data_IF_243263253982
#
_entry.id   IF_243263253982
#
_cell.length_a   1.000
_cell.length_b   1.000
_cell.length_c   1.000
_cell.angle_alpha   90.00
_cell.angle_beta   90.00
_cell.angle_gamma   90.00
#
_symmetry.space_group_name_H-M   'P 1'
#
loop_
_entity.id
_entity.type
_entity.pdbx_description
1 polymer ?
#
# COMPACT_ATOMS: atom_id res chain seq x y z
N UNK A 1 36.91 -36.23 24.25
CA UNK A 1 37.98 -36.16 23.09
C UNK A 1 37.21 -35.97 21.91
N UNK A 2 36.99 -34.80 21.39
CA UNK A 2 37.95 -34.39 20.23
C UNK A 2 37.59 -34.62 19.00
N UNK A 3 37.36 -34.19 17.97
CA UNK A 3 37.13 -33.34 17.23
C UNK A 3 36.42 -32.82 16.13
N UNK A 4 35.95 -32.39 15.10
CA UNK A 4 36.38 -31.44 14.36
C UNK A 4 36.25 -31.70 12.60
N UNK A 5 35.34 -30.85 11.47
CA UNK A 5 36.12 -30.35 10.93
C UNK A 5 33.89 -30.40 9.20
N UNK A 6 33.50 -29.66 9.48
CA UNK A 6 33.36 -28.70 8.22
C UNK A 6 33.40 -29.57 6.60
N UNK A 7 32.20 -29.74 6.31
CA UNK A 7 31.82 -29.02 4.32
C UNK A 7 30.75 -28.32 4.21
N UNK A 8 31.01 -26.90 4.21
CA UNK A 8 30.13 -25.81 3.76
C UNK A 8 29.37 -26.39 2.29
N UNK A 9 27.94 -26.28 2.40
CA UNK A 9 27.35 -26.40 1.29
C UNK A 9 26.60 -25.32 0.97
N UNK A 10 26.34 -24.01 0.35
CA UNK A 10 25.93 -23.28 0.73
C UNK A 10 24.75 -23.75 -0.31
N UNK A 11 23.43 -23.35 0.20
CA UNK A 11 22.37 -23.37 -0.60
C UNK A 11 21.90 -21.91 -1.09
N UNK A 12 22.24 -22.37 -3.08
CA UNK A 12 21.89 -20.83 -3.59
C UNK A 12 20.32 -20.68 -3.60
N UNK A 13 20.30 -19.17 -3.37
CA UNK A 13 19.13 -18.27 -2.94
C UNK A 13 18.33 -18.45 -4.81
N UNK A 14 17.17 -18.96 -4.67
CA UNK A 14 16.54 -19.30 -5.91
C UNK A 14 16.04 -17.58 -6.60
N UNK A 15 16.67 -17.45 -7.23
CA UNK A 15 16.16 -16.40 -8.38
C UNK A 15 14.62 -15.48 -8.47
N UNK A 16 14.43 -14.51 -7.35
CA UNK A 16 12.68 -13.87 -7.73
C UNK A 16 12.91 -13.99 -9.30
N UNK A 17 11.56 -14.97 -9.88
CA UNK A 17 10.68 -14.83 -10.33
C UNK A 17 9.59 -14.44 -11.14
N UNK A 18 9.63 -13.46 -11.60
CA UNK A 18 8.76 -12.25 -12.23
C UNK A 18 7.17 -13.24 -12.89
N UNK A 19 6.26 -13.18 -12.24
CA UNK A 19 5.58 -13.74 -12.75
C UNK A 19 3.60 -13.12 -12.06
N UNK A 20 2.93 -12.46 -12.90
CA UNK A 20 2.02 -11.18 -12.28
C UNK A 20 0.69 -12.42 -12.04
N UNK A 21 0.50 -12.35 -10.65
CA UNK A 21 -0.85 -13.29 -9.98
C UNK A 21 -1.65 -12.13 -9.80
N UNK A 22 -3.04 -11.75 -9.84
CA UNK A 22 -3.99 -10.87 -10.13
C UNK A 22 -4.31 -10.64 -8.79
N UNK A 23 -4.21 -11.26 -7.72
CA UNK A 23 -4.49 -10.76 -6.17
C UNK A 23 -3.67 -11.02 -5.19
N UNK A 24 -2.10 -10.96 -5.13
CA UNK A 24 -1.23 -10.98 -4.23
C UNK A 24 -1.94 -10.21 -3.13
N UNK A 25 -2.20 -10.72 -2.06
CA UNK A 25 -2.24 -10.52 -0.88
C UNK A 25 -0.75 -9.97 -0.42
N UNK A 26 0.09 -8.81 -1.40
CA UNK A 26 1.03 -9.57 -0.97
C UNK A 26 1.52 -8.65 0.51
N UNK A 27 2.37 -9.47 0.86
CA UNK A 27 2.54 -9.08 2.53
C UNK A 27 3.53 -7.97 2.51
N UNK A 28 4.51 -7.92 1.52
CA UNK A 28 5.07 -6.57 1.13
C UNK A 28 4.76 -5.51 0.35
N UNK A 29 3.35 -5.42 -0.45
CA UNK A 29 2.60 -5.01 -0.46
C UNK A 29 1.71 -3.98 0.80
N UNK A 30 1.34 -4.71 1.96
CA UNK A 30 0.40 -4.63 2.95
C UNK A 30 1.96 -3.72 3.87
N UNK A 31 3.08 -3.67 3.85
CA UNK A 31 4.17 -3.62 4.86
C UNK A 31 4.23 -2.46 4.34
N UNK A 32 4.70 -2.44 2.58
CA UNK A 32 4.50 -1.15 2.54
C UNK A 32 3.25 0.24 2.76
N UNK A 33 2.14 -0.23 2.53
CA UNK A 33 1.03 -0.01 3.11
C UNK A 33 0.90 0.91 4.45
N UNK A 34 1.17 0.25 5.03
CA UNK A 34 1.25 -0.27 6.59
C UNK A 34 2.83 0.92 7.58
N UNK A 35 3.48 0.83 6.60
CA UNK A 35 4.89 1.94 6.41
C UNK A 35 4.54 3.54 5.86
N UNK A 36 3.47 3.68 5.06
CA UNK A 36 2.95 4.62 4.41
C UNK A 36 1.70 5.09 5.03
N UNK A 37 0.89 4.53 6.13
CA UNK A 37 0.29 5.25 7.05
C UNK A 37 1.03 5.11 8.33
N UNK A 38 1.64 5.12 8.78
CA UNK A 38 3.07 5.19 9.71
C UNK A 38 3.62 6.58 9.82
N UNK A 39 4.10 6.91 8.39
CA UNK A 39 5.01 8.02 7.82
C UNK A 39 3.61 9.61 7.73
N UNK A 40 2.57 8.75 7.25
CA UNK A 40 1.66 10.20 6.98
C UNK A 40 1.03 10.49 8.47
N UNK A 41 1.05 9.47 9.37
CA UNK A 41 0.98 9.51 10.65
C UNK A 41 1.54 10.01 11.39
N UNK A 42 2.94 10.18 11.46
CA UNK A 42 3.93 10.80 12.25
C UNK A 42 4.41 12.25 11.54
N UNK A 43 4.22 12.50 10.03
CA UNK A 43 4.09 13.46 9.62
C UNK A 43 3.14 14.32 10.20
N UNK A 44 1.79 14.00 9.72
CA UNK A 44 0.74 14.65 10.42
C UNK A 44 0.58 14.79 11.73
N UNK A 45 0.70 13.72 12.88
CA UNK A 45 0.22 13.57 13.89
C UNK A 45 1.37 14.80 14.94
N UNK A 46 2.12 14.66 14.20
CA UNK A 46 3.03 16.30 15.28
C UNK A 46 2.38 17.42 15.03
N UNK A 47 1.89 17.99 13.92
CA UNK A 47 1.60 19.25 13.19
C UNK A 47 0.21 19.91 13.05
N UNK A 48 -0.48 18.74 12.67
CA UNK A 48 -1.87 18.60 12.44
C UNK A 48 -3.09 17.07 12.77
N UNK A 49 -3.08 17.23 13.97
CA UNK A 49 -3.82 15.56 13.67
C UNK A 49 -4.89 15.29 13.44
N UNK A 50 -5.39 16.85 13.13
CA UNK A 50 -7.09 16.91 12.38
C UNK A 50 -6.59 15.82 11.00
N UNK A 51 -5.25 16.30 10.35
CA UNK A 51 -5.06 16.25 8.37
C UNK A 51 -4.82 14.68 8.91
N UNK A 52 -4.54 13.62 10.01
CA UNK A 52 -4.45 12.08 9.92
C UNK A 52 -5.49 11.94 9.97
N UNK A 53 -6.42 12.32 11.04
CA UNK A 53 -7.86 11.81 11.03
C UNK A 53 -8.78 11.99 9.71
N UNK A 54 -8.35 12.55 9.05
CA UNK A 54 -9.18 13.07 7.71
C UNK A 54 -8.31 12.21 6.82
N UNK A 55 -7.30 12.14 6.88
CA UNK A 55 -6.57 10.79 6.03
C UNK A 55 -7.33 9.38 6.31
N UNK A 56 -7.38 9.34 7.56
CA UNK A 56 -7.97 7.72 7.34
C UNK A 56 -9.25 7.31 7.44
N UNK A 57 -10.07 8.86 7.01
CA UNK A 57 -11.82 8.75 7.06
C UNK A 57 -11.68 8.70 5.63
N UNK A 58 -10.79 9.56 4.82
CA UNK A 58 -10.49 9.26 3.28
C UNK A 58 -10.23 7.49 2.83
N UNK A 59 -9.17 6.76 3.64
CA UNK A 59 -8.85 5.75 3.55
C UNK A 59 -9.96 4.38 3.44
N UNK A 60 -10.80 4.77 4.44
CA UNK A 60 -12.15 4.21 5.24
C UNK A 60 -13.52 4.07 4.01
N UNK A 61 -13.73 5.41 3.24
CA UNK A 61 -14.44 6.04 2.08
C UNK A 61 -14.18 4.72 0.62
N UNK A 62 -12.93 4.60 0.55
CA UNK A 62 -12.21 3.46 -0.09
C UNK A 62 -12.28 1.88 -0.28
N UNK A 63 -12.72 1.44 1.30
CA UNK A 63 -12.87 0.22 1.16
C UNK A 63 -14.22 -0.62 0.92
N UNK A 64 -14.53 -0.49 -0.15
CA UNK A 64 -15.76 -0.95 -0.63
C UNK A 64 -16.05 -2.54 -0.36
N UNK A 65 -16.96 -3.05 0.56
CA UNK A 65 -17.11 -4.29 0.79
C UNK A 65 -17.21 -4.76 -0.55
N UNK A 66 -16.67 -6.09 -0.58
CA UNK A 66 -16.75 -6.89 -2.46
C UNK A 66 -18.38 -7.09 -2.69
N UNK A 67 -18.76 -6.99 -3.64
CA UNK A 67 -20.71 -6.92 -4.16
C UNK A 67 -20.76 -7.91 -5.24
N UNK A 68 -21.99 -9.02 -5.35
CA UNK A 68 -22.50 -10.09 -5.76
C UNK A 68 -21.51 -10.11 -7.16
N UNK A 69 -20.94 -8.25 -7.75
CA UNK A 69 -20.46 -8.17 -9.18
C UNK A 69 -19.54 -7.45 -9.32
N UNK A 70 -17.92 -7.99 -9.36
CA UNK A 70 -16.82 -7.42 -9.12
C UNK A 70 -16.92 -6.34 -10.35
N UNK A 71 -17.23 -6.37 -11.17
CA UNK A 71 -17.36 -5.02 -12.35
C UNK A 71 -17.72 -3.97 -11.55
N UNK A 72 -19.01 -4.36 -11.00
CA UNK A 72 -20.15 -3.21 -9.90
C UNK A 72 -19.10 -3.00 -9.09
N UNK A 73 -18.36 -3.61 -8.31
CA UNK A 73 -17.36 -3.57 -7.05
C UNK A 73 -16.02 -2.55 -7.51
N UNK A 74 -15.63 -2.79 -8.63
CA UNK A 74 -14.50 -2.47 -9.10
C UNK A 74 -14.64 -0.67 -9.39
N UNK A 75 -16.03 -0.35 -10.33
CA UNK A 75 -16.46 0.56 -10.70
C UNK A 75 -16.80 1.33 -9.78
N UNK A 76 -17.85 1.29 -8.05
CA UNK A 76 -17.76 1.57 -7.19
C UNK A 76 -16.51 2.30 -6.85
N UNK A 77 -15.58 0.77 -6.54
CA UNK A 77 -14.08 1.39 -5.86
C UNK A 77 -13.69 2.27 -6.51
N UNK A 78 -13.43 2.66 -8.14
CA UNK A 78 -12.89 3.46 -8.65
C UNK A 78 -13.66 4.53 -8.98
N UNK A 79 -14.22 5.12 -8.41
CA UNK A 79 -15.61 6.35 -8.66
C UNK A 79 -15.01 6.91 -6.86
N UNK A 80 -14.61 5.70 -5.60
CA UNK A 80 -14.00 6.15 -4.34
C UNK A 80 -13.04 6.88 -4.49
N UNK A 81 -12.26 5.63 -5.14
CA UNK A 81 -10.84 6.16 -5.24
C UNK A 81 -10.24 7.49 -5.95
N UNK A 82 -11.24 7.74 -6.80
CA UNK A 82 -10.84 9.28 -7.36
C UNK A 82 -11.09 10.43 -6.47
N UNK A 83 -12.64 9.95 -5.83
CA UNK A 83 -13.04 11.49 -4.83
C UNK A 83 -12.00 11.35 -3.52
N UNK A 84 -11.56 9.80 -3.15
CA UNK A 84 -10.54 10.26 -2.02
C UNK A 84 -9.32 10.66 -2.75
N UNK A 85 -8.73 10.48 -4.12
CA UNK A 85 -7.62 11.15 -4.97
C UNK A 85 -7.88 12.48 -4.58
N UNK A 86 -8.71 12.86 -5.01
CA UNK A 86 -8.90 14.59 -5.12
C UNK A 86 -8.94 14.93 -3.17
N UNK A 87 -9.48 14.91 -2.23
CA UNK A 87 -9.52 15.11 -1.38
C UNK A 87 -8.31 15.18 -0.39
N UNK A 88 -7.32 13.69 -1.04
CA UNK A 88 -6.16 13.82 -0.58
C UNK A 88 -4.56 14.84 -1.11
N UNK A 89 -5.23 15.16 -2.29
CA UNK A 89 -4.64 16.11 -3.01
C UNK A 89 -4.76 17.88 -2.28
N UNK A 90 -6.09 17.74 -1.10
CA UNK A 90 -6.20 19.03 -0.79
C UNK A 90 -5.15 18.84 0.80
N UNK A 91 -5.45 17.56 1.18
CA UNK A 91 -4.76 17.16 2.52
C UNK A 91 -3.71 17.37 2.66
N UNK A 92 -2.96 16.92 1.33
CA UNK A 92 -1.55 16.90 1.54
C UNK A 92 -0.83 17.86 0.71
N UNK A 93 -1.20 19.09 0.16
CA UNK A 93 -1.35 20.15 -0.35
C UNK A 93 0.15 20.58 0.34
N UNK A 94 1.57 20.62 -0.29
CA UNK A 94 2.36 20.44 -0.21
C UNK A 94 3.33 19.10 0.10
N UNK A 95 2.69 18.20 0.02
CA UNK A 95 3.17 16.85 0.31
C UNK A 95 3.12 16.19 -0.79
N UNK A 96 3.34 16.39 -1.93
CA UNK A 96 3.09 15.65 -3.05
C UNK A 96 4.27 14.12 -3.30
N UNK A 97 5.26 13.92 -2.45
CA UNK A 97 5.53 12.81 -2.14
C UNK A 97 4.48 11.43 -1.70
N UNK A 98 3.56 11.96 -0.67
CA UNK A 98 2.66 11.38 -0.08
C UNK A 98 1.35 10.89 -1.01
N UNK A 99 1.05 11.65 -1.92
CA UNK A 99 0.59 11.61 -3.04
C UNK A 99 0.72 10.67 -4.12
N UNK A 100 1.96 10.80 -4.50
CA UNK A 100 2.56 9.59 -5.42
C UNK A 100 2.80 7.97 -4.65
N UNK A 101 3.26 7.84 -3.89
CA UNK A 101 3.24 6.87 -2.66
C UNK A 101 1.81 6.69 -2.90
N UNK A 102 0.55 7.48 -2.60
CA UNK A 102 -0.52 7.00 -2.42
C UNK A 102 -0.73 6.40 -4.14
N UNK A 103 -0.85 6.79 -5.03
CA UNK A 103 -1.19 6.36 -6.63
C UNK A 103 -0.45 5.54 -6.88
N UNK A 104 0.97 4.86 -6.49
CA UNK A 104 1.72 3.91 -6.84
C UNK A 104 1.28 2.05 -5.71
N UNK A 105 0.54 2.84 -4.65
CA UNK A 105 -0.39 1.87 -3.54
C UNK A 105 -1.49 1.20 -4.33
N UNK A 106 -2.20 1.83 -5.16
CA UNK A 106 -3.47 1.76 -5.93
C UNK A 106 -2.70 1.24 -6.87
N UNK A 107 -3.49 -0.30 -7.14
CA UNK A 107 -3.19 -1.31 -7.99
C UNK A 107 -3.08 -0.84 -8.91
N UNK A 108 -1.99 -0.32 -10.24
CA UNK A 108 -2.18 -0.25 -11.07
C UNK A 108 -2.99 -1.05 -12.30
N UNK A 109 -3.46 -0.06 -12.75
CA UNK A 109 -3.84 -0.52 -13.57
C UNK A 109 -3.17 -0.06 -15.09
N UNK A 110 -1.87 -1.85 -14.52
CA UNK A 110 -1.19 -1.80 -15.53
C UNK A 110 -1.64 -1.56 -16.95
N UNK A 111 -1.46 -0.75 -17.85
CA UNK A 111 -1.32 -1.01 -19.10
C UNK A 111 -0.18 -1.61 -19.73
#
# INVERSE_FOLDING_TARGET
MESKDSTADSPSIPNQSNDPTPFVFDQTGFNKSLGFVQEVRSRFEASQPEKSSAFLEILQEIDVPPRESIKEWQAARAEKQAAARTKLEVLFDGHADLLEKFDAFLPATST
#
